data_IF_619919448617
#
_entry.id   IF_619919448617
#
_cell.length_a   1.000
_cell.length_b   1.000
_cell.length_c   1.000
_cell.angle_alpha   90.00
_cell.angle_beta   90.00
_cell.angle_gamma   90.00
#
_symmetry.space_group_name_H-M   'P 1'
#
loop_
_entity.id
_entity.type
_entity.pdbx_description
1 polymer ?
#
# COMPACT_ATOMS: atom_id res chain seq x y z
N UNK A 1 -41.32 -46.35 -6.21
CA UNK A 1 -40.15 -45.78 -6.65
C UNK A 1 -41.36 -44.74 -7.96
N UNK A 2 -42.29 -44.91 -8.65
CA UNK A 2 -43.43 -43.50 -8.89
C UNK A 2 -43.66 -42.57 -8.37
N UNK A 3 -43.50 -42.66 -7.27
CA UNK A 3 -44.39 -41.12 -6.63
C UNK A 3 -42.72 -40.52 -6.26
N UNK A 4 -41.49 -41.25 -6.23
CA UNK A 4 -40.41 -40.54 -5.88
C UNK A 4 -39.42 -39.73 -7.45
N UNK A 5 -40.40 -40.35 -8.04
CA UNK A 5 -39.63 -40.04 -9.73
C UNK A 5 -40.67 -39.07 -9.82
N UNK A 6 -41.71 -39.18 -9.41
CA UNK A 6 -42.99 -37.85 -9.36
C UNK A 6 -42.64 -36.36 -8.82
N UNK A 7 -42.05 -36.71 -7.79
CA UNK A 7 -41.61 -35.98 -6.88
C UNK A 7 -40.67 -34.84 -7.44
N UNK A 8 -39.62 -35.52 -7.79
CA UNK A 8 -38.36 -35.55 -8.32
C UNK A 8 -38.78 -34.37 -9.91
N UNK A 9 -39.51 -35.08 -10.11
CA UNK A 9 -40.05 -33.71 -11.72
C UNK A 9 -40.71 -32.85 -11.23
N UNK A 10 -41.77 -33.06 -10.51
CA UNK A 10 -42.01 -31.82 -10.05
C UNK A 10 -41.06 -30.68 -9.27
N UNK A 11 -40.19 -31.00 -8.62
CA UNK A 11 -38.96 -30.17 -7.62
C UNK A 11 -37.92 -29.80 -8.92
N UNK A 12 -37.64 -30.09 -9.75
CA UNK A 12 -37.06 -29.81 -10.52
C UNK A 12 -37.23 -28.78 -11.69
N UNK A 13 -38.76 -28.86 -12.30
CA UNK A 13 -39.40 -28.19 -12.56
C UNK A 13 -39.73 -26.97 -11.88
N UNK A 14 -39.63 -27.33 -10.48
CA UNK A 14 -40.01 -25.88 -9.94
C UNK A 14 -38.91 -24.82 -9.78
N UNK A 15 -37.45 -25.56 -10.05
CA UNK A 15 -36.21 -24.96 -9.48
C UNK A 15 -35.87 -24.87 -10.88
N UNK A 16 -36.10 -25.52 -12.15
CA UNK A 16 -35.89 -24.65 -12.79
C UNK A 16 -36.66 -23.27 -13.45
N UNK A 17 -37.93 -23.13 -13.10
CA UNK A 17 -39.12 -21.92 -13.18
C UNK A 17 -38.19 -20.87 -12.67
N UNK A 18 -37.70 -21.01 -11.47
CA UNK A 18 -37.35 -20.36 -10.62
C UNK A 18 -36.22 -19.88 -11.08
N UNK A 19 -35.22 -20.66 -11.10
CA UNK A 19 -33.93 -20.45 -11.84
C UNK A 19 -34.21 -19.43 -13.05
N UNK A 20 -34.93 -20.20 -14.11
CA UNK A 20 -35.44 -18.72 -15.19
C UNK A 20 -35.72 -17.55 -14.85
N UNK A 21 -36.56 -17.40 -14.06
CA UNK A 21 -37.44 -16.68 -13.44
C UNK A 21 -36.31 -15.30 -12.85
N UNK A 22 -35.60 -15.76 -12.30
CA UNK A 22 -34.62 -15.27 -11.25
C UNK A 22 -33.25 -15.02 -11.39
N UNK A 23 -33.15 -15.33 -13.54
CA UNK A 23 -31.93 -15.42 -13.80
C UNK A 23 -31.15 -13.63 -14.49
N UNK A 24 -30.42 -13.26 -13.36
CA UNK A 24 -29.53 -12.22 -13.66
C UNK A 24 -29.19 -12.32 -14.98
N UNK A 25 -29.28 -11.52 -15.77
CA UNK A 25 -28.25 -11.18 -17.29
C UNK A 25 -27.54 -10.05 -17.19
N UNK A 26 -26.67 -10.62 -16.56
CA UNK A 26 -24.94 -9.98 -16.34
C UNK A 26 -24.79 -9.45 -18.00
N UNK A 27 -24.24 -7.97 -18.42
CA UNK A 27 -23.38 -8.09 -19.36
C UNK A 27 -22.27 -8.68 -19.76
N UNK A 28 -22.35 -9.26 -20.71
CA UNK A 28 -21.32 -9.88 -21.67
C UNK A 28 -20.03 -9.84 -21.60
N UNK A 29 -19.61 -7.94 -21.86
CA UNK A 29 -18.37 -7.38 -21.11
C UNK A 29 -17.76 -7.58 -19.56
N UNK A 30 -18.21 -7.84 -18.53
CA UNK A 30 -18.08 -8.13 -17.72
C UNK A 30 -17.12 -9.32 -17.69
N UNK A 31 -17.54 -10.61 -18.24
CA UNK A 31 -16.49 -11.40 -18.00
C UNK A 31 -15.49 -11.38 -19.12
N UNK A 32 -15.41 -10.98 -20.13
CA UNK A 32 -14.40 -10.47 -20.88
C UNK A 32 -13.46 -9.52 -20.34
N UNK A 33 -14.15 -8.59 -19.58
CA UNK A 33 -13.17 -7.66 -18.62
C UNK A 33 -12.14 -8.01 -17.22
N UNK A 34 -13.54 -9.25 -17.22
CA UNK A 34 -12.45 -10.01 -15.98
C UNK A 34 -11.62 -11.12 -16.38
N UNK A 35 -11.50 -11.78 -17.68
CA UNK A 35 -10.66 -12.43 -18.03
C UNK A 35 -9.47 -11.93 -18.74
N UNK A 36 -9.31 -10.29 -18.71
CA UNK A 36 -7.85 -9.82 -18.84
C UNK A 36 -7.54 -9.14 -17.56
N UNK A 37 -8.45 -9.21 -16.43
CA UNK A 37 -7.91 -9.63 -14.84
C UNK A 37 -6.95 -10.20 -14.05
N UNK A 38 -5.85 -9.48 -13.67
CA UNK A 38 -4.98 -10.81 -12.91
C UNK A 38 -5.76 -11.81 -12.17
N UNK A 39 -6.38 -11.87 -11.21
CA UNK A 39 -7.74 -13.17 -10.58
C UNK A 39 -7.18 -12.47 -9.31
N UNK A 40 -6.11 -11.88 -8.78
CA UNK A 40 -5.19 -12.14 -7.34
C UNK A 40 -6.35 -11.58 -6.29
N UNK A 41 -7.93 -11.21 -6.77
CA UNK A 41 -8.70 -10.54 -5.60
C UNK A 41 -8.47 -9.68 -4.74
N UNK A 42 -7.37 -9.09 -4.99
CA UNK A 42 -6.42 -8.72 -3.79
C UNK A 42 -7.07 -6.99 -3.09
N UNK A 43 -8.22 -6.48 -3.58
CA UNK A 43 -8.92 -5.58 -3.27
C UNK A 43 -7.46 -3.86 -3.17
N UNK A 44 -6.68 -4.52 -3.91
CA UNK A 44 -5.81 -3.27 -3.81
C UNK A 44 -6.40 -1.81 -5.22
N UNK A 45 -7.21 -2.03 -5.71
CA UNK A 45 -8.48 -1.27 -6.23
C UNK A 45 -9.22 -0.63 -6.04
N UNK A 46 -9.36 -0.88 -4.83
CA UNK A 46 -10.54 -0.54 -3.90
C UNK A 46 -11.88 -1.23 -4.18
N UNK A 47 -11.99 -2.23 -4.57
CA UNK A 47 -13.23 -3.31 -5.28
C UNK A 47 -12.72 -4.79 -4.42
N UNK A 48 -13.52 -5.51 -4.21
CA UNK A 48 -13.80 -6.62 -3.23
C UNK A 48 -13.27 -7.88 -4.06
N UNK A 49 -12.76 -7.74 -5.12
CA UNK A 49 -11.93 -8.54 -5.95
C UNK A 49 -12.54 -8.00 -7.57
N UNK A 50 -11.74 -8.85 -8.20
CA UNK A 50 -11.51 -8.79 -10.03
C UNK A 50 -12.76 -8.16 -10.56
N UNK A 51 -13.65 -9.74 -10.32
CA UNK A 51 -15.20 -9.37 -10.64
C UNK A 51 -16.07 -7.88 -10.36
N UNK A 52 -16.26 -7.57 -8.98
CA UNK A 52 -16.68 -6.63 -9.06
C UNK A 52 -15.94 -5.25 -9.27
N UNK A 53 -14.57 -5.24 -9.35
CA UNK A 53 -13.87 -4.26 -10.44
C UNK A 53 -14.79 -3.80 -12.11
N UNK A 54 -14.28 -5.31 -12.61
CA UNK A 54 -15.21 -5.74 -13.48
C UNK A 54 -16.42 -4.82 -14.01
N UNK A 55 -17.07 -5.02 -13.23
CA UNK A 55 -18.43 -4.71 -12.90
C UNK A 55 -18.71 -3.11 -13.17
N UNK A 56 -18.01 -2.74 -11.98
CA UNK A 56 -17.53 -1.11 -11.88
C UNK A 56 -17.15 -0.68 -13.27
N UNK A 57 -16.27 -1.00 -13.94
CA UNK A 57 -15.47 -0.68 -14.87
C UNK A 57 -16.48 -0.40 -16.65
N UNK A 58 -17.46 -1.41 -16.28
CA UNK A 58 -18.69 -2.18 -17.15
C UNK A 58 -20.12 -0.77 -16.93
N UNK A 59 -20.31 -0.86 -15.63
CA UNK A 59 -21.06 0.34 -15.30
C UNK A 59 -20.38 1.72 -15.54
N UNK A 60 -19.38 2.02 -15.25
CA UNK A 60 -19.21 3.59 -15.49
C UNK A 60 -18.86 3.72 -16.76
N UNK A 61 -18.36 2.72 -17.62
CA UNK A 61 -18.42 3.26 -18.94
C UNK A 61 -17.28 3.98 -19.16
N UNK A 62 -16.08 3.85 -18.11
CA UNK A 62 -14.76 4.83 -18.41
C UNK A 62 -13.88 4.24 -17.51
N UNK A 63 -12.84 4.86 -17.89
CA UNK A 63 -11.75 4.02 -16.75
C UNK A 63 -10.76 5.72 -16.02
N UNK A 64 -11.87 6.92 -15.52
CA UNK A 64 -11.52 7.42 -14.57
C UNK A 64 -11.46 6.66 -13.28
N UNK A 65 -10.57 7.05 -12.53
CA UNK A 65 -10.10 6.59 -11.18
C UNK A 65 -10.79 4.95 -11.02
N UNK A 66 -10.84 4.20 -12.15
CA UNK A 66 -10.77 2.96 -11.94
C UNK A 66 -9.39 2.68 -12.67
N UNK A 67 -8.59 1.72 -11.77
CA UNK A 67 -7.10 1.16 -11.78
C UNK A 67 -6.49 -0.30 -11.03
N UNK A 68 -6.51 -0.96 -11.86
CA UNK A 68 -5.86 -2.04 -11.22
C UNK A 68 -3.85 -2.16 -10.80
N UNK A 69 -4.16 -1.92 -9.63
CA UNK A 69 -2.64 -1.73 -8.93
C UNK A 69 -1.84 -3.02 -9.38
N UNK A 70 -2.56 -4.40 -9.11
CA UNK A 70 -1.62 -5.39 -9.45
C UNK A 70 -1.26 -5.47 -11.68
N UNK A 71 -2.31 -5.55 -12.08
CA UNK A 71 -2.69 -6.04 -13.56
C UNK A 71 -1.32 -4.21 -14.24
N UNK A 72 -1.08 -3.38 -13.72
CA UNK A 72 -0.72 -1.78 -14.37
C UNK A 72 -0.81 -1.30 -15.21
N UNK A 73 -0.54 -0.53 -16.11
CA UNK A 73 -0.93 -0.60 -17.55
C UNK A 73 -1.21 -1.22 -18.61
N UNK A 74 -0.47 -1.99 -18.48
CA UNK A 74 -0.45 -3.50 -19.70
C UNK A 74 -1.95 -3.75 -19.53
N UNK A 75 -2.29 -4.06 -18.14
CA UNK A 75 -3.53 -4.68 -18.07
C UNK A 75 -4.73 -3.58 -18.59
N UNK A 76 -4.70 -2.54 -17.82
CA UNK A 76 -5.78 -1.09 -18.10
C UNK A 76 -5.86 -1.08 -19.77
N UNK A 77 -4.73 -1.36 -21.03
CA UNK A 77 -4.66 -1.01 -22.31
C UNK A 77 -5.66 -1.76 -22.57
N UNK A 78 -5.54 -3.40 -22.01
CA UNK A 78 -6.63 -4.82 -22.57
C UNK A 78 -8.12 -4.07 -22.48
N UNK A 79 -7.98 -3.87 -20.79
CA UNK A 79 -9.61 -3.89 -20.35
C UNK A 79 -9.93 -2.43 -21.08
N UNK A 80 -9.18 -1.13 -21.51
CA UNK A 80 -9.73 -0.11 -22.68
C UNK A 80 -10.28 -0.74 -23.55
N UNK A 81 -9.70 -1.63 -24.32
CA UNK A 81 -10.13 -1.91 -25.87
C UNK A 81 -11.10 -2.74 -25.54
N UNK A 82 -11.34 -4.17 -24.23
CA UNK A 82 -13.00 -4.48 -24.42
C UNK A 82 -13.91 -3.53 -24.00
N UNK A 83 -13.52 -2.38 -23.23
CA UNK A 83 -14.71 -1.50 -23.45
C UNK A 83 -14.98 -0.32 -24.40
N UNK A 84 -13.83 -0.26 -25.06
CA UNK A 84 -13.95 0.66 -26.43
C UNK A 84 -13.52 2.05 -26.25
N UNK A 85 -13.00 2.23 -24.82
CA UNK A 85 -12.39 3.23 -24.12
C UNK A 85 -11.11 3.54 -24.09
N UNK A 86 -10.78 5.34 -23.93
CA UNK A 86 -9.46 5.07 -23.54
C UNK A 86 -8.75 4.90 -22.31
N UNK A 87 -7.66 4.09 -22.20
CA UNK A 87 -6.65 3.86 -21.03
C UNK A 87 -5.63 5.09 -20.24
N UNK A 88 -6.33 5.29 -18.87
CA UNK A 88 -6.00 6.19 -18.08
C UNK A 88 -4.47 5.39 -17.93
N UNK A 89 -3.16 6.08 -18.13
CA UNK A 89 -2.20 5.39 -17.93
C UNK A 89 -1.42 6.51 -16.55
N UNK A 90 -1.09 5.14 -15.58
CA UNK A 90 -0.81 5.89 -14.44
C UNK A 90 1.07 5.81 -14.22
N UNK A 91 1.74 6.80 -13.55
CA UNK A 91 2.95 6.60 -13.78
C UNK A 91 3.35 5.03 -12.25
N UNK A 92 4.25 4.28 -12.92
CA UNK A 92 4.50 3.52 -11.72
C UNK A 92 5.09 4.28 -10.54
N UNK A 93 4.14 3.30 -9.74
CA UNK A 93 4.50 3.51 -7.73
C UNK A 93 5.10 2.21 -7.54
N UNK A 94 6.04 2.54 -5.77
CA UNK A 94 6.54 1.41 -5.36
C UNK A 94 5.93 1.69 -3.70
N UNK A 95 5.90 0.50 -3.23
CA UNK A 95 6.15 1.12 -1.24
C UNK A 95 7.27 1.30 -0.82
N UNK A 96 7.49 2.85 -0.09
CA UNK A 96 8.63 2.74 0.72
C UNK A 96 8.06 2.81 2.31
N UNK A 97 9.27 2.18 3.23
CA UNK A 97 8.66 2.89 4.52
C UNK A 97 9.42 3.57 5.52
N UNK A 98 8.74 4.58 5.98
CA UNK A 98 8.77 6.16 6.19
C UNK A 98 9.51 5.43 7.84
N UNK A 99 10.13 4.61 8.61
CA UNK A 99 10.92 4.79 9.24
C UNK A 99 12.62 4.20 9.33
N UNK A 100 13.16 5.05 9.95
CA UNK A 100 14.80 4.02 9.91
C UNK A 100 14.78 4.02 11.22
N UNK A 101 13.65 3.65 12.15
CA UNK A 101 14.16 3.52 13.92
C UNK A 101 14.60 2.23 13.65
N UNK A 102 15.98 1.24 13.73
CA UNK A 102 16.54 0.10 13.99
C UNK A 102 16.39 0.21 15.32
N UNK A 103 17.23 -1.36 15.36
CA UNK A 103 17.44 -1.63 17.16
C UNK A 103 18.15 -0.54 17.63
N UNK A 104 19.55 -0.55 16.36
CA UNK A 104 20.37 0.78 16.57
C UNK A 104 20.00 2.10 17.70
N UNK A 105 18.76 2.69 16.70
CA UNK A 105 18.45 4.19 16.37
C UNK A 105 17.45 4.41 17.41
N UNK A 106 16.78 3.10 17.78
CA UNK A 106 15.67 3.21 18.99
C UNK A 106 15.49 1.70 19.63
N UNK A 107 16.59 1.47 20.87
CA UNK A 107 16.80 0.57 21.87
C UNK A 107 14.84 0.45 22.43
N UNK A 108 14.95 -1.12 22.65
CA UNK A 108 13.58 -1.65 23.34
C UNK A 108 13.80 -0.86 24.77
N UNK A 109 12.84 -0.29 25.31
CA UNK A 109 12.92 0.00 26.68
C UNK A 109 12.14 -1.27 27.86
N UNK A 110 10.72 -2.07 26.76
CA UNK A 110 10.24 -2.63 27.27
C UNK A 110 9.82 -3.96 26.37
N UNK A 111 9.24 -4.48 27.14
CA UNK A 111 8.69 -6.33 26.13
C UNK A 111 7.25 -6.26 25.79
N UNK A 112 6.78 -6.63 25.05
CA UNK A 112 4.94 -6.66 24.58
C UNK A 112 5.07 -8.46 24.56
N UNK A 113 4.76 -8.91 25.65
CA UNK A 113 4.32 -10.67 25.78
C UNK A 113 2.71 -10.86 25.12
N UNK A 114 2.27 -10.29 24.40
CA UNK A 114 1.15 -10.53 23.79
C UNK A 114 0.83 -11.10 22.49
N UNK A 115 -0.05 -11.21 21.69
CA UNK A 115 0.04 -11.80 20.23
C UNK A 115 1.06 -10.81 19.40
N UNK A 116 1.97 -11.72 18.63
CA UNK A 116 2.60 -11.08 18.07
C UNK A 116 2.43 -10.08 16.80
N UNK A 117 1.56 -9.20 16.68
CA UNK A 117 0.71 -8.36 15.82
C UNK A 117 0.84 -6.95 15.90
N UNK A 118 1.30 -6.34 14.80
CA UNK A 118 1.03 -4.63 14.73
C UNK A 118 0.03 -4.05 14.99
N UNK A 119 -1.30 -4.65 14.57
CA UNK A 119 -2.38 -3.62 14.85
C UNK A 119 -2.57 -4.39 16.52
N UNK A 120 -2.63 -5.01 16.80
CA UNK A 120 -3.16 -5.80 18.00
C UNK A 120 -1.75 -4.86 19.29
N UNK A 121 -0.57 -4.91 19.47
CA UNK A 121 0.06 -3.86 19.50
C UNK A 121 -0.38 -2.70 19.59
N UNK A 122 -0.35 -1.95 18.41
CA UNK A 122 -1.12 -0.81 18.10
C UNK A 122 -2.26 0.11 19.19
N UNK A 123 -2.69 -1.27 19.63
CA UNK A 123 -4.13 -1.13 20.18
C UNK A 123 -4.10 -0.98 21.81
N UNK A 124 -3.23 -1.84 21.79
CA UNK A 124 -2.60 -2.41 23.48
C UNK A 124 -2.27 -1.46 24.36
N UNK A 125 -1.32 -0.99 23.56
CA UNK A 125 0.30 -0.44 24.08
C UNK A 125 0.47 0.54 22.76
N UNK A 126 2.13 1.01 23.57
CA UNK A 126 2.52 2.17 22.63
C UNK A 126 3.90 1.65 21.92
N UNK A 127 3.82 0.62 21.85
CA UNK A 127 5.45 -0.05 21.59
C UNK A 127 6.24 -0.34 21.94
N UNK A 128 7.23 -1.48 22.02
CA UNK A 128 8.29 -1.52 22.91
C UNK A 128 9.37 -0.25 22.94
N UNK A 129 9.16 0.39 21.97
CA UNK A 129 10.49 1.58 22.25
C UNK A 129 10.04 3.04 22.64
N UNK A 130 10.55 3.74 22.86
CA UNK A 130 10.21 5.76 23.07
C UNK A 130 9.18 6.15 22.05
N UNK A 131 9.74 5.54 21.10
CA UNK A 131 8.91 6.37 19.57
C UNK A 131 7.63 5.79 19.55
N UNK A 132 6.33 6.49 19.53
CA UNK A 132 5.15 5.95 19.79
C UNK A 132 4.88 6.07 18.23
N UNK A 133 5.42 6.34 17.21
CA UNK A 133 4.90 6.63 16.02
C UNK A 133 5.59 5.50 14.86
N UNK A 134 7.07 5.12 15.49
CA UNK A 134 7.58 4.29 14.56
C UNK A 134 7.22 2.72 14.47
N UNK A 135 7.45 1.95 13.48
CA UNK A 135 7.76 0.59 13.34
C UNK A 135 7.73 -0.37 14.36
N UNK A 136 6.13 -1.55 14.63
CA UNK A 136 6.03 -2.09 15.64
C UNK A 136 7.06 -3.67 15.66
N UNK A 137 7.84 -3.75 14.57
CA UNK A 137 8.40 -4.71 13.96
C UNK A 137 7.82 -6.36 13.91
N UNK A 138 6.13 -5.98 13.84
CA UNK A 138 5.62 -7.66 14.18
C UNK A 138 5.63 -8.32 12.84
N UNK A 139 5.37 -7.61 11.59
CA UNK A 139 5.67 -8.43 10.01
C UNK A 139 4.43 -7.95 9.54
N UNK A 140 2.83 -7.69 10.16
CA UNK A 140 1.56 -7.62 9.52
C UNK A 140 1.82 -7.16 7.95
N UNK A 141 2.64 -5.91 7.66
CA UNK A 141 3.09 -5.65 6.03
C UNK A 141 3.75 -6.42 5.43
N UNK A 142 3.75 -6.99 5.82
CA UNK A 142 4.54 -8.55 5.46
C UNK A 142 4.21 -9.58 4.93
N UNK A 143 2.80 -10.09 6.06
CA UNK A 143 1.75 -11.25 5.81
C UNK A 143 0.70 -10.58 4.45
N UNK A 144 1.02 -9.47 4.96
CA UNK A 144 -0.25 -8.72 3.60
C UNK A 144 0.07 -8.72 2.01
N UNK A 145 1.05 -8.82 1.99
CA UNK A 145 1.93 -8.66 0.95
C UNK A 145 1.80 -9.57 0.15
N UNK A 146 1.39 -9.60 -1.35
CA UNK A 146 0.19 -11.17 -2.12
C UNK A 146 1.72 -11.48 -3.40
N UNK A 147 2.76 -10.01 -3.24
CA UNK A 147 3.70 -10.28 -4.05
C UNK A 147 4.64 -10.79 -3.64
N UNK A 148 4.55 -10.92 -1.95
CA UNK A 148 5.97 -11.01 -1.44
C UNK A 148 7.19 -10.52 -1.33
N UNK A 149 6.91 -8.46 -2.08
CA UNK A 149 7.44 -7.90 -2.17
C UNK A 149 7.83 -7.48 -1.08
N UNK A 150 7.70 -7.62 0.48
CA UNK A 150 8.13 -6.84 1.71
C UNK A 150 8.64 -8.46 2.37
N UNK A 151 10.01 -8.54 3.66
CA UNK A 151 10.43 -8.94 3.98
C UNK A 151 11.05 -8.44 5.36
N UNK A 152 11.32 -8.96 6.78
CA UNK A 152 11.58 -8.17 7.85
C UNK A 152 13.38 -8.44 7.75
N UNK A 153 13.74 -7.12 7.86
CA UNK A 153 15.24 -7.19 7.87
C UNK A 153 15.61 -7.96 9.73
N UNK A 154 16.25 -9.09 9.72
CA UNK A 154 16.29 -9.53 10.74
C UNK A 154 17.24 -8.57 11.78
N UNK A 155 18.38 -7.93 11.01
CA UNK A 155 19.73 -7.16 11.81
C UNK A 155 18.75 -5.71 12.37
N UNK A 156 17.62 -5.07 11.62
CA UNK A 156 17.22 -3.83 11.44
C UNK A 156 15.56 -3.83 12.57
N UNK A 157 15.06 -4.97 12.58
CA UNK A 157 13.62 -5.30 12.65
C UNK A 157 12.77 -4.33 11.94
N UNK A 158 13.41 -3.81 10.51
CA UNK A 158 12.32 -2.91 9.67
C UNK A 158 11.63 -3.75 8.45
N UNK A 159 10.77 -3.35 8.12
CA UNK A 159 10.03 -4.13 6.33
C UNK A 159 11.13 -3.26 5.73
N UNK A 160 11.18 -4.39 4.52
CA UNK A 160 12.23 -3.61 3.32
C UNK A 160 11.48 -4.06 2.24
N UNK A 161 11.63 -3.88 1.21
CA UNK A 161 10.73 -3.39 0.17
C UNK A 161 11.61 -4.12 -1.28
N UNK A 162 11.40 -4.94 -1.58
CA UNK A 162 11.75 -5.18 -3.12
C UNK A 162 10.74 -4.36 -4.15
N UNK A 163 11.43 -3.32 -4.97
CA UNK A 163 11.02 -2.87 -5.71
C UNK A 163 10.58 -3.39 -7.29
N UNK A 164 11.48 -4.51 -6.92
CA UNK A 164 11.04 -5.32 -8.40
C UNK A 164 10.07 -6.15 -8.41
N UNK A 165 9.54 -6.72 -7.13
CA UNK A 165 8.49 -7.58 -7.01
C UNK A 165 6.92 -6.71 -6.56
N UNK A 166 7.27 -5.33 -6.26
CA UNK A 166 6.50 -4.46 -5.78
C UNK A 166 5.75 -4.01 -6.75
N UNK A 167 3.85 -4.32 -6.45
CA UNK A 167 2.88 -4.36 -7.59
C UNK A 167 2.18 -3.14 -7.35
N UNK A 168 2.41 -2.13 -6.15
CA UNK A 168 1.80 -1.17 -5.65
C UNK A 168 0.37 -0.86 -5.51
N UNK A 169 0.11 -2.62 -4.83
CA UNK A 169 -1.60 -2.88 -4.90
C UNK A 169 -1.74 -2.12 -3.03
N UNK A 170 -0.82 -1.29 -2.49
CA UNK A 170 -1.24 -0.56 -1.39
C UNK A 170 -2.09 -1.22 0.04
N UNK A 171 -1.46 -3.17 0.13
CA UNK A 171 -2.04 -3.93 0.95
C UNK A 171 -1.43 -3.70 2.12
N UNK A 172 0.31 -3.49 1.96
CA UNK A 172 1.21 -3.03 3.52
C UNK A 172 0.87 -1.88 3.96
N UNK A 173 0.57 -0.55 3.30
CA UNK A 173 -0.33 0.68 3.34
C UNK A 173 -1.30 0.41 4.54
N UNK A 174 -2.58 -0.02 3.79
CA UNK A 174 -3.68 -0.78 4.47
C UNK A 174 -3.56 -1.41 6.08
N UNK A 175 -2.40 -2.37 6.25
CA UNK A 175 -1.96 -3.18 7.24
C UNK A 175 -1.43 -2.41 8.26
N UNK A 176 -0.54 -1.56 7.90
CA UNK A 176 0.27 -0.68 9.13
C UNK A 176 -0.80 0.11 9.85
N UNK A 177 -0.90 -0.01 11.13
CA UNK A 177 -1.47 0.44 11.70
C UNK A 177 -0.93 2.04 12.48
N UNK A 178 0.70 2.20 11.86
CA UNK A 178 1.55 3.07 11.99
C UNK A 178 1.37 4.47 11.25
N UNK A 179 0.97 3.73 9.97
CA UNK A 179 1.01 4.67 8.69
C UNK A 179 2.40 4.80 8.45
N UNK A 180 3.07 3.93 8.52
CA UNK A 180 4.86 4.11 8.22
C UNK A 180 5.18 3.80 6.52
N UNK A 181 4.31 3.24 5.48
CA UNK A 181 4.52 2.45 4.74
C UNK A 181 3.24 3.58 3.64
N UNK A 182 3.73 4.43 2.63
CA UNK A 182 3.30 5.09 1.69
C UNK A 182 3.71 4.48 0.16
N UNK A 183 2.97 5.07 -0.75
CA UNK A 183 3.34 4.68 -2.23
C UNK A 183 4.18 5.84 -2.66
N UNK A 184 5.05 5.83 -3.37
CA UNK A 184 6.13 6.74 -4.04
C UNK A 184 5.89 6.95 -5.25
N UNK A 185 6.10 7.81 -6.81
CA UNK A 185 6.50 7.07 -7.76
C UNK A 185 7.43 6.44 -7.40
N UNK A 186 7.86 5.34 -9.04
CA UNK A 186 8.97 4.81 -8.90
C UNK A 186 9.75 5.36 -10.30
N UNK A 187 11.15 5.83 -9.87
CA UNK A 187 12.45 6.22 -10.59
C UNK A 187 13.58 6.52 -10.13
N UNK A 188 14.59 6.01 -11.01
CA UNK A 188 15.71 5.87 -10.62
C UNK A 188 16.46 6.14 -9.23
N UNK A 189 15.95 7.70 -8.83
CA UNK A 189 16.55 7.87 -7.67
C UNK A 189 14.93 8.41 -6.93
N UNK A 190 15.24 8.06 -5.68
CA UNK A 190 14.02 8.37 -4.48
C UNK A 190 14.47 8.58 -2.99
N UNK A 191 13.88 9.97 -2.85
CA UNK A 191 14.07 10.64 -2.01
C UNK A 191 13.01 10.90 -0.96
N UNK A 192 13.10 10.58 0.16
CA UNK A 192 11.98 10.59 1.44
C UNK A 192 12.30 10.66 2.87
N UNK A 193 11.48 11.00 3.62
CA UNK A 193 11.69 11.19 4.75
C UNK A 193 11.29 10.08 5.98
N UNK A 194 12.57 9.29 6.08
CA UNK A 194 12.40 8.10 7.03
C UNK A 194 12.10 8.60 8.38
N UNK A 195 11.22 8.85 8.90
CA UNK A 195 10.30 9.24 10.03
C UNK A 195 9.01 9.73 10.00
N UNK A 196 8.10 9.24 10.73
CA UNK A 196 6.64 9.63 10.52
C UNK A 196 6.01 10.82 12.53
N UNK A 197 7.36 10.25 12.86
CA UNK A 197 7.56 11.52 14.53
C UNK A 197 7.09 12.78 13.98
N UNK A 198 5.65 13.68 15.44
CA UNK A 198 5.43 14.47 15.54
C UNK A 198 5.99 15.27 16.73
N UNK A 199 6.71 14.13 17.50
CA UNK A 199 6.68 14.99 18.46
C UNK A 199 8.11 16.70 18.06
N UNK A 200 8.26 16.68 18.99
CA UNK A 200 9.14 18.61 19.42
C UNK A 200 10.39 17.83 19.21
N UNK A 201 11.16 18.41 17.97
CA UNK A 201 12.48 18.14 17.93
C UNK A 201 13.21 17.17 19.56
N UNK A 202 13.45 17.52 20.44
CA UNK A 202 14.08 17.08 21.35
C UNK A 202 13.48 15.68 21.98
N UNK A 203 12.48 15.78 21.81
CA UNK A 203 11.77 14.65 22.25
C UNK A 203 12.03 13.40 20.91
N UNK A 204 11.46 13.77 19.98
CA UNK A 204 11.90 13.00 18.74
C UNK A 204 13.52 12.15 18.80
N UNK A 205 14.13 13.17 18.54
CA UNK A 205 15.61 12.57 19.53
C UNK A 205 15.95 11.54 20.21
N UNK A 206 15.42 12.42 21.58
CA UNK A 206 15.79 11.52 22.61
C UNK A 206 15.11 9.55 22.36
N UNK A 207 13.92 10.06 21.82
CA UNK A 207 13.21 8.74 21.19
C UNK A 207 13.34 7.43 20.38
N UNK A 208 14.75 8.24 19.31
CA UNK A 208 15.64 7.49 18.37
C UNK A 208 16.45 8.74 17.52
N UNK A 209 17.48 8.29 17.62
CA UNK A 209 18.87 8.57 16.87
C UNK A 209 18.15 9.10 15.62
N UNK A 210 18.17 8.55 14.82
CA UNK A 210 17.45 8.95 13.59
C UNK A 210 16.17 9.94 12.93
N UNK A 211 15.63 10.15 13.61
CA UNK A 211 14.41 10.85 14.10
C UNK A 211 14.46 12.36 13.23
N UNK A 212 13.21 12.22 12.46
CA UNK A 212 13.50 13.74 11.74
C UNK A 212 12.91 14.66 13.28
N UNK A 213 13.84 15.92 13.77
CA UNK A 213 13.48 17.10 14.73
C UNK A 213 12.93 17.90 14.05
N UNK A 214 12.38 18.23 12.99
CA UNK A 214 11.51 19.30 12.49
C UNK A 214 12.98 20.72 12.13
N UNK A 215 14.32 20.30 12.06
CA UNK A 215 14.87 21.59 11.96
C UNK A 215 14.65 22.59 10.54
N UNK A 216 14.26 22.16 9.82
CA UNK A 216 14.07 23.02 8.20
C UNK A 216 14.88 23.16 7.47
N UNK A 217 16.57 22.61 7.99
CA UNK A 217 17.75 22.67 7.04
C UNK A 217 17.05 22.38 5.61
N UNK A 218 16.26 20.85 5.03
CA UNK A 218 16.19 20.60 3.95
C UNK A 218 15.19 21.18 3.33
N UNK A 219 14.57 21.89 3.94
CA UNK A 219 13.48 23.23 3.81
C UNK A 219 13.79 24.28 2.85
N UNK A 220 14.86 24.74 3.95
CA UNK A 220 15.82 25.77 3.56
C UNK A 220 16.75 25.58 2.04
N UNK A 221 17.12 24.69 2.05
CA UNK A 221 18.07 23.65 0.96
C UNK A 221 17.21 23.67 -0.39
N UNK A 222 16.34 23.33 -0.40
CA UNK A 222 15.12 22.63 -1.37
C UNK A 222 14.75 23.75 -2.42
N UNK A 223 15.63 24.10 -3.62
CA UNK A 223 15.67 24.63 -4.84
C UNK A 223 14.25 24.40 -5.73
N UNK A 224 13.75 22.95 -5.54
CA UNK A 224 12.57 23.13 -5.90
C UNK A 224 10.98 23.06 -5.10
N UNK A 225 11.91 23.70 -4.08
CA UNK A 225 10.19 23.74 -2.78
C UNK A 225 9.62 22.45 -2.22
N UNK A 226 10.07 21.90 -2.72
CA UNK A 226 9.43 20.18 -2.65
C UNK A 226 9.29 19.67 -1.18
N UNK A 227 10.09 20.51 -0.25
CA UNK A 227 10.12 19.88 1.01
C UNK A 227 9.01 21.24 2.20
N UNK A 228 8.06 20.63 2.31
CA UNK A 228 7.47 21.46 3.66
C UNK A 228 7.65 20.96 5.03
N UNK A 229 7.42 21.61 6.01
CA UNK A 229 7.34 21.24 7.24
C UNK A 229 6.26 21.23 7.76
N UNK A 230 5.52 20.23 8.27
CA UNK A 230 4.42 20.07 9.50
C UNK A 230 4.36 19.46 11.01
N UNK A 231 3.74 19.86 11.33
CA UNK A 231 3.78 19.04 12.80
C UNK A 231 5.13 18.20 13.48
N UNK A 232 5.98 19.53 12.85
CA UNK A 232 7.91 19.13 13.56
C UNK A 232 7.97 17.86 12.60
N UNK A 233 7.43 17.65 11.34
CA UNK A 233 8.06 16.53 10.36
C UNK A 233 8.40 17.00 9.04
N UNK A 234 9.46 16.71 8.30
CA UNK A 234 9.70 17.06 7.07
C UNK A 234 8.88 16.16 6.10
N UNK A 235 8.28 16.89 5.31
CA UNK A 235 7.82 16.15 4.44
C UNK A 235 8.37 16.38 2.62
N UNK A 236 8.52 15.55 1.85
CA UNK A 236 9.08 15.58 0.03
C UNK A 236 7.64 15.34 -0.59
N UNK A 237 7.59 16.14 -1.01
CA UNK A 237 6.97 15.97 -2.02
C UNK A 237 7.19 15.25 -3.15
N UNK A 238 6.97 14.03 -3.67
CA UNK A 238 7.63 13.52 -4.67
C UNK A 238 7.62 13.92 -6.49
N UNK A 239 6.56 14.39 -6.75
CA UNK A 239 6.24 15.22 -7.85
C UNK A 239 7.10 16.49 -8.24
N UNK A 240 7.29 17.23 -6.80
CA UNK A 240 8.22 18.46 -7.28
C UNK A 240 9.48 18.12 -7.23
N UNK A 241 10.09 17.42 -6.49
CA UNK A 241 11.22 16.84 -6.29
C UNK A 241 12.35 16.79 -7.18
N UNK A 242 13.14 17.80 -7.74
CA UNK A 242 14.10 17.49 -8.51
C UNK A 242 15.45 16.06 -8.30
N UNK A 243 15.33 15.29 -7.03
CA UNK A 243 16.13 14.27 -6.92
C UNK A 243 17.58 14.68 -6.96
N UNK A 244 18.01 15.75 -6.46
CA UNK A 244 18.81 16.03 -6.46
C UNK A 244 20.03 16.21 -5.29
N UNK A 245 19.60 15.04 -4.29
CA UNK A 245 19.59 14.53 -2.62
C UNK A 245 20.53 15.78 -1.77
N UNK A 246 20.33 17.08 -2.35
CA UNK A 246 21.05 18.02 -1.41
C UNK A 246 20.81 17.59 0.22
N UNK A 247 18.89 17.46 0.51
CA UNK A 247 18.97 17.56 1.51
C UNK A 247 19.38 16.06 2.68
N UNK A 248 19.94 15.03 1.76
CA UNK A 248 20.44 14.34 2.40
C UNK A 248 21.05 14.41 3.08
N UNK A 249 22.30 14.92 2.52
CA UNK A 249 23.75 14.72 2.74
C UNK A 249 23.78 15.78 4.14
N UNK A 250 22.87 16.99 4.38
CA UNK A 250 22.47 17.63 5.24
C UNK A 250 21.79 17.83 6.28
N UNK A 251 21.09 16.43 6.25
CA UNK A 251 20.45 15.80 7.67
C UNK A 251 21.33 15.71 8.49
N UNK A 252 20.78 16.43 9.84
CA UNK A 252 21.78 16.20 10.77
C UNK A 252 21.66 14.94 11.69
N UNK A 253 20.51 14.43 11.59
CA UNK A 253 20.01 12.97 12.20
C UNK A 253 20.11 11.99 10.84
N UNK A 254 19.95 12.35 9.82
CA UNK A 254 20.27 11.17 8.22
C UNK A 254 18.65 10.43 8.62
N UNK A 255 17.69 11.46 8.91
CA UNK A 255 16.08 11.08 8.98
C UNK A 255 15.85 10.71 7.14
N UNK A 256 16.44 11.55 6.24
CA UNK A 256 16.02 11.28 4.86
C UNK A 256 16.85 10.30 4.24
N UNK A 257 16.10 9.31 3.89
CA UNK A 257 16.63 8.68 3.15
C UNK A 257 17.03 8.73 1.25
N UNK A 258 17.74 8.19 0.51
CA UNK A 258 17.72 7.78 -0.61
C UNK A 258 17.74 6.90 -1.35
N UNK A 259 17.50 5.66 -2.15
CA UNK A 259 17.09 4.93 -2.70
C UNK A 259 16.99 5.22 -4.19
N UNK A 260 18.76 4.38 -4.92
CA UNK A 260 18.68 4.22 -6.32
C UNK A 260 18.21 2.89 -6.43
N UNK A 261 17.87 2.45 -7.66
CA UNK A 261 17.16 1.15 -8.01
C UNK A 261 18.47 1.25 -9.28
N UNK A 262 18.99 -0.24 -9.16
CA UNK A 262 20.28 -0.47 -9.59
C UNK A 262 19.73 -0.87 -11.43
#
# INVERSE_FOLDING_TARGET
MVVLAALGIVLSSVLYLVARKFAVKEDPRLDAVESELPGANCGGCGSAGCRDFAKKCVEAGSLEGCFCPVGGNEVMKKVAAVLGVEAVEQAPRVAVVRCNGSCANRPRTNVFEGYPSCRVQARLYRGETMCSYGCLGCGDCVEACPSGALSMNAGTLLPEVDSSKCTACGACVKACPRGIIELRAKGPVRVWVDCVNKDKGAVARKACSAACIGCGKCAKLCESSAITLQDNLAWIDSDKCAQCTKCVSECPTGAIHKSQEA
#
